data_IF_231642409770
#
_entry.id   IF_231642409770
#
_cell.length_a   1.000
_cell.length_b   1.000
_cell.length_c   1.000
_cell.angle_alpha   90.00
_cell.angle_beta   90.00
_cell.angle_gamma   90.00
#
_symmetry.space_group_name_H-M   'P 1'
#
loop_
_entity.id
_entity.type
_entity.pdbx_description
1 polymer ?
#
# COMPACT_ATOMS: atom_id res chain seq x y z
N UNK A 1 -30.02 12.94 10.72
CA UNK A 1 -28.79 12.57 11.38
C UNK A 1 -28.65 11.62 10.82
N UNK A 2 -27.87 11.18 10.26
CA UNK A 2 -27.40 9.56 9.85
C UNK A 2 -26.20 9.36 10.17
N UNK A 3 -26.27 8.57 11.15
CA UNK A 3 -24.92 7.47 11.84
C UNK A 3 -24.23 6.72 10.43
N UNK A 4 -23.14 6.85 9.29
CA UNK A 4 -22.81 5.65 8.78
C UNK A 4 -22.48 5.11 9.45
N UNK A 5 -22.68 3.54 8.97
CA UNK A 5 -22.26 2.50 9.68
C UNK A 5 -20.42 2.18 9.78
N UNK A 6 -19.48 1.64 9.95
CA UNK A 6 -18.52 0.89 9.89
C UNK A 6 -18.53 0.08 8.46
N UNK A 7 -17.94 0.60 7.40
CA UNK A 7 -17.61 -0.16 6.20
C UNK A 7 -16.95 -1.50 6.50
N UNK A 8 -18.15 -2.51 6.24
CA UNK A 8 -17.18 -3.82 6.56
C UNK A 8 -16.52 -4.09 5.08
N UNK A 9 -14.92 -4.63 5.15
CA UNK A 9 -13.76 -4.77 4.24
C UNK A 9 -14.09 -6.62 3.89
N UNK A 10 -15.17 -6.80 3.29
CA UNK A 10 -15.18 -8.10 3.04
C UNK A 10 -15.65 -8.72 2.17
N UNK A 11 -16.14 -7.96 0.95
CA UNK A 11 -16.88 -8.20 -0.42
C UNK A 11 -15.61 -7.84 -1.52
N UNK A 12 -15.29 -9.05 -1.51
CA UNK A 12 -14.39 -9.60 -3.11
C UNK A 12 -12.84 -9.61 -2.82
N UNK A 13 -12.53 -10.13 -1.81
CA UNK A 13 -11.00 -10.46 -1.72
C UNK A 13 -10.74 -12.27 -1.72
N UNK A 14 -10.83 -12.85 -2.48
CA UNK A 14 -10.24 -14.50 -2.44
C UNK A 14 -8.93 -14.72 -1.68
N UNK A 15 -9.25 -14.78 -0.43
CA UNK A 15 -8.50 -15.63 0.61
C UNK A 15 -8.06 -14.21 1.31
N UNK A 16 -7.71 -14.72 2.77
CA UNK A 16 -7.42 -13.16 3.66
C UNK A 16 -5.65 -12.92 2.87
N UNK A 17 -5.69 -12.05 2.40
CA UNK A 17 -4.62 -10.95 1.53
C UNK A 17 -3.80 -10.59 2.71
N UNK A 18 -2.54 -10.24 3.19
CA UNK A 18 -2.42 -9.73 4.15
C UNK A 18 -2.20 -8.26 3.47
N UNK A 19 -2.83 -7.00 4.66
CA UNK A 19 -3.21 -5.94 4.26
C UNK A 19 -1.83 -4.87 4.39
N UNK A 20 -1.10 -4.42 3.73
CA UNK A 20 -0.08 -3.35 4.37
C UNK A 20 -0.39 -1.70 4.17
N UNK A 21 -0.57 -0.79 4.80
CA UNK A 21 -0.45 0.56 5.18
C UNK A 21 0.55 1.43 4.07
N UNK A 22 0.73 1.60 3.22
CA UNK A 22 1.39 2.96 2.33
C UNK A 22 1.11 4.22 3.02
N UNK A 23 1.64 4.98 3.73
CA UNK A 23 1.35 6.27 4.34
C UNK A 23 2.47 7.37 3.46
N UNK A 24 2.18 7.97 2.48
CA UNK A 24 2.31 9.91 2.44
C UNK A 24 3.27 10.18 3.36
N UNK A 25 4.18 10.58 3.72
CA UNK A 25 5.09 10.93 4.14
C UNK A 25 5.59 12.49 4.05
N UNK A 26 5.68 13.92 4.78
CA UNK A 26 6.77 15.03 4.44
C UNK A 26 8.19 14.26 4.58
N UNK A 27 9.19 14.51 3.60
CA UNK A 27 10.31 14.32 4.01
C UNK A 27 11.18 15.24 4.79
N UNK A 28 12.16 15.14 5.72
CA UNK A 28 12.76 15.75 5.97
C UNK A 28 14.35 16.06 5.37
N UNK A 29 14.11 15.74 4.22
CA UNK A 29 15.48 15.85 3.52
C UNK A 29 15.20 16.08 2.09
N UNK A 30 14.17 16.08 1.85
CA UNK A 30 13.66 16.50 1.04
C UNK A 30 14.10 15.29 -0.48
N UNK A 31 13.84 14.04 0.25
CA UNK A 31 13.51 12.64 -0.79
C UNK A 31 12.77 12.07 -1.62
N UNK A 32 13.20 11.90 -2.79
CA UNK A 32 11.95 11.15 -3.71
C UNK A 32 10.69 10.21 -3.09
N UNK A 33 11.36 9.59 -1.98
CA UNK A 33 10.51 7.89 -1.67
C UNK A 33 10.27 8.29 -0.18
N UNK A 34 8.60 8.63 -0.45
CA UNK A 34 8.12 9.57 0.75
C UNK A 34 7.01 8.97 1.18
N UNK A 35 7.00 7.66 1.50
CA UNK A 35 6.36 6.64 1.90
C UNK A 35 6.52 5.72 3.21
N UNK A 36 6.28 5.51 4.25
CA UNK A 36 6.12 4.32 4.78
C UNK A 36 5.09 3.50 5.03
N UNK A 37 5.12 1.97 5.00
CA UNK A 37 4.48 0.70 5.29
C UNK A 37 4.77 0.40 6.23
N UNK A 38 2.85 0.13 6.92
CA UNK A 38 3.30 -0.31 8.16
C UNK A 38 2.03 -1.65 8.11
N UNK A 39 2.04 -2.56 8.83
CA UNK A 39 1.53 -3.51 8.89
C UNK A 39 0.37 -3.85 10.17
N UNK A 40 -0.48 -4.51 10.22
CA UNK A 40 -1.09 -4.84 11.83
C UNK A 40 -0.52 -5.47 12.51
N UNK A 41 -0.21 -4.98 14.20
CA UNK A 41 0.57 -5.70 14.83
C UNK A 41 -0.15 -6.54 15.55
N UNK A 42 -0.30 -7.99 15.00
CA UNK A 42 -1.03 -8.89 16.29
C UNK A 42 -2.17 -8.47 16.26
N UNK A 43 -3.07 -8.40 17.67
CA UNK A 43 -4.33 -8.33 18.87
C UNK A 43 -4.13 -6.44 18.58
N UNK A 44 -2.99 -5.82 18.89
CA UNK A 44 -3.30 -4.76 19.08
C UNK A 44 -3.74 -3.60 18.07
N UNK A 45 -4.45 -2.72 18.73
CA UNK A 45 -4.26 -1.29 18.00
C UNK A 45 -3.75 -0.69 17.26
N UNK A 46 -2.73 -1.39 17.43
CA UNK A 46 -1.19 -0.04 16.70
C UNK A 46 -0.53 -0.69 15.23
N UNK A 47 0.13 -0.43 14.37
CA UNK A 47 0.27 -0.45 13.12
C UNK A 47 2.12 -0.19 13.36
N UNK A 48 2.61 -1.54 13.21
CA UNK A 48 4.03 -1.72 13.33
C UNK A 48 4.32 -1.42 11.74
N UNK A 49 5.46 -0.26 11.76
CA UNK A 49 6.70 -0.23 11.06
C UNK A 49 7.16 -0.96 10.08
N UNK A 50 7.28 -0.90 9.10
CA UNK A 50 7.97 -2.08 8.22
C UNK A 50 9.04 -1.98 7.28
N UNK A 51 9.93 -2.64 6.57
CA UNK A 51 10.45 -2.45 5.43
C UNK A 51 9.80 -2.09 4.29
N UNK A 52 10.18 -1.81 3.48
CA UNK A 52 9.45 -2.02 2.08
C UNK A 52 10.18 -3.42 1.64
N UNK A 53 11.24 -3.85 1.96
CA UNK A 53 11.48 -5.58 1.70
C UNK A 53 10.69 -6.89 2.57
N UNK A 54 9.99 -6.09 3.74
CA UNK A 54 9.25 -7.14 4.12
C UNK A 54 7.21 -7.69 4.02
N UNK A 55 6.90 -6.67 2.67
CA UNK A 55 5.95 -7.04 2.02
C UNK A 55 5.99 -8.42 1.31
N UNK A 56 5.60 -9.31 1.92
CA UNK A 56 4.91 -11.07 2.07
C UNK A 56 3.69 -11.45 2.32
N UNK A 57 3.37 -11.73 1.16
CA UNK A 57 1.98 -12.94 1.04
C UNK A 57 1.83 -13.43 1.90
N UNK A 58 2.76 -14.16 2.24
CA UNK A 58 2.77 -14.98 4.08
C UNK A 58 2.82 -14.87 4.74
N UNK A 59 2.83 -12.84 5.20
CA UNK A 59 2.84 -12.68 6.30
C UNK A 59 1.23 -12.98 7.20
N UNK A 60 1.79 -13.09 8.08
CA UNK A 60 0.88 -14.64 9.38
C UNK A 60 0.71 -15.73 8.80
N UNK A 61 1.55 -16.47 7.94
CA UNK A 61 1.11 -17.65 7.85
C UNK A 61 0.36 -18.22 6.83
N UNK A 62 -0.48 -17.42 5.88
CA UNK A 62 -1.12 -17.51 5.19
C UNK A 62 -0.46 -18.08 3.63
N UNK A 63 -1.49 -18.33 2.97
CA UNK A 63 -0.97 -18.59 1.68
C UNK A 63 -1.87 -18.17 0.87
N UNK A 64 -1.71 -16.42 0.38
CA UNK A 64 -2.84 -15.80 -0.32
C UNK A 64 -2.29 -15.47 -1.89
N UNK A 65 -3.13 -15.57 -2.60
CA UNK A 65 -2.85 -15.32 -3.68
C UNK A 65 -1.99 -13.60 -4.23
N UNK A 66 -2.29 -13.01 -3.55
CA UNK A 66 -2.10 -11.43 -3.42
C UNK A 66 -1.68 -10.23 -1.93
N UNK A 67 -1.51 -9.57 -2.71
CA UNK A 67 -1.54 -8.34 -1.09
C UNK A 67 -2.01 -7.53 -1.47
N UNK A 68 -2.76 -6.69 -0.12
CA UNK A 68 -3.27 -5.40 -0.35
C UNK A 68 -2.60 -4.13 -0.24
N UNK A 69 -2.04 -3.74 -0.98
CA UNK A 69 -2.13 -2.00 -0.12
C UNK A 69 -3.07 -1.06 0.05
N UNK A 70 -3.64 -0.53 1.15
CA UNK A 70 -4.29 0.32 1.85
C UNK A 70 -3.33 1.58 1.81
N UNK A 71 -4.00 2.80 1.13
CA UNK A 71 -3.63 4.40 1.94
C UNK A 71 -5.19 4.15 3.20
N UNK A 72 -4.53 4.45 4.16
CA UNK A 72 -5.66 4.90 4.90
C UNK A 72 -5.79 6.27 5.24
N UNK A 73 -7.03 6.71 5.58
CA UNK A 73 -7.02 8.58 6.17
C UNK A 73 -6.45 8.46 7.58
N UNK A 74 -6.05 10.02 7.48
CA UNK A 74 -5.05 10.92 8.50
C UNK A 74 -5.85 10.25 9.38
N UNK A 75 -7.01 10.32 9.99
CA UNK A 75 -7.67 10.46 11.64
C UNK A 75 -7.04 8.51 12.05
N UNK A 76 -7.09 7.79 10.54
CA UNK A 76 -6.39 5.68 11.51
C UNK A 76 -5.20 6.19 11.49
N UNK A 77 -4.37 6.63 10.34
CA UNK A 77 -3.09 7.29 10.65
C UNK A 77 -2.65 7.57 11.68
N UNK A 78 -3.14 8.47 12.65
CA UNK A 78 -2.75 8.95 13.40
C UNK A 78 -3.47 8.18 14.84
N UNK A 79 -4.24 7.81 14.47
CA UNK A 79 -4.96 6.79 15.81
C UNK A 79 -3.80 5.48 15.95
N UNK A 80 -3.57 4.83 15.08
CA UNK A 80 -2.75 3.69 14.99
C UNK A 80 -1.20 4.01 14.96
N UNK A 81 -0.81 5.02 14.65
CA UNK A 81 0.85 5.42 14.65
C UNK A 81 1.22 6.42 15.35
N UNK A 82 2.53 6.37 15.40
CA UNK A 82 2.91 7.43 16.24
C UNK A 82 3.50 8.85 15.27
N UNK A 83 3.15 8.89 14.28
CA UNK A 83 3.00 10.37 13.23
C UNK A 83 2.46 11.27 13.84
N UNK A 84 2.47 12.53 13.65
CA UNK A 84 2.17 13.54 14.09
C UNK A 84 1.08 14.32 12.77
N UNK A 85 0.28 15.21 12.62
CA UNK A 85 -0.63 15.46 11.65
C UNK A 85 0.05 16.01 10.74
N UNK A 86 1.24 16.83 10.82
CA UNK A 86 2.28 17.97 10.54
C UNK A 86 3.44 16.62 9.13
N UNK A 87 3.80 16.11 9.84
CA UNK A 87 4.55 14.76 9.03
C UNK A 87 3.58 14.11 8.03
N UNK A 88 2.69 14.16 8.01
CA UNK A 88 1.81 13.58 7.12
C UNK A 88 1.47 14.31 5.50
N UNK A 89 1.92 13.77 4.21
CA UNK A 89 1.69 14.84 3.11
C UNK A 89 0.35 14.27 2.31
N UNK A 90 -0.77 14.92 2.82
CA UNK A 90 -2.08 15.16 2.77
C UNK A 90 -2.25 15.11 1.11
N UNK A 91 -1.49 16.03 0.20
CA UNK A 91 -1.68 16.06 -1.40
C UNK A 91 -1.14 14.67 -1.59
N UNK A 92 -0.75 13.78 -1.31
CA UNK A 92 -0.52 12.52 -2.45
C UNK A 92 -1.19 11.83 -1.94
N UNK A 93 -1.54 11.04 -2.63
CA UNK A 93 -2.23 9.94 -3.01
C UNK A 93 -1.54 8.65 -4.17
N UNK A 94 -2.08 7.61 -3.41
CA UNK A 94 -1.47 6.11 -4.40
C UNK A 94 -2.52 6.18 -5.49
N UNK A 95 -1.85 5.99 -6.42
CA UNK A 95 -2.66 6.19 -8.07
C UNK A 95 -2.62 4.49 -8.89
N UNK A 96 -1.27 3.95 -8.59
CA UNK A 96 -1.75 2.80 -9.75
C UNK A 96 -0.02 2.25 -8.83
N UNK A 97 0.26 1.10 -9.11
CA UNK A 97 1.34 0.51 -9.30
C UNK A 97 1.74 -0.37 -10.90
N UNK A 98 2.93 -0.69 -10.76
CA UNK A 98 3.65 -1.34 -11.88
C UNK A 98 3.95 -2.82 -11.35
N UNK A 99 3.63 -3.65 -11.25
CA UNK A 99 4.35 -5.19 -10.80
C UNK A 99 5.11 -6.12 -11.77
N UNK A 100 6.23 -6.71 -11.72
CA UNK A 100 7.06 -7.23 -12.44
C UNK A 100 7.55 -8.64 -11.78
N UNK A 101 6.89 -10.08 -12.43
CA UNK A 101 7.80 -11.36 -11.73
C UNK A 101 9.05 -11.25 -12.11
N UNK A 102 10.54 -11.51 -10.95
CA UNK A 102 11.69 -11.46 -11.08
C UNK A 102 12.15 -12.56 -11.37
N UNK A 103 11.69 -13.49 -10.92
CA UNK A 103 11.83 -14.72 -11.48
C UNK A 103 11.05 -15.80 -12.02
N UNK A 104 11.37 -16.97 -12.91
CA UNK A 104 10.23 -17.08 -14.24
C UNK A 104 9.61 -17.97 -13.35
N UNK A 105 8.27 -17.14 -13.23
CA UNK A 105 6.92 -17.97 -13.11
C UNK A 105 6.33 -18.48 -14.40
N UNK A 106 5.71 -19.75 -14.58
CA UNK A 106 5.35 -20.10 -15.64
C UNK A 106 3.71 -19.45 -16.32
N UNK A 107 3.09 -18.68 -15.03
CA UNK A 107 1.94 -17.55 -15.13
C UNK A 107 2.07 -16.66 -14.79
N UNK A 108 1.88 -15.86 -16.32
CA UNK A 108 1.53 -14.59 -16.67
C UNK A 108 0.41 -14.14 -15.58
N UNK A 109 1.07 -13.03 -14.96
CA UNK A 109 0.45 -12.24 -13.87
C UNK A 109 0.39 -10.69 -14.42
N UNK A 110 -0.42 -10.01 -14.32
CA UNK A 110 -0.97 -8.80 -14.87
C UNK A 110 0.25 -7.34 -13.95
N UNK A 111 0.54 -6.84 -14.99
CA UNK A 111 1.83 -5.75 -14.69
C UNK A 111 1.23 -4.78 -14.18
N UNK A 112 0.19 -4.11 -14.65
CA UNK A 112 -0.74 -3.30 -13.96
C UNK A 112 -1.30 -3.43 -13.15
N UNK A 113 -1.42 -2.88 -11.87
CA UNK A 113 -2.66 -2.64 -10.69
C UNK A 113 -3.01 -1.49 -10.67
N UNK A 114 -4.56 -1.00 -10.64
CA UNK A 114 -5.05 0.29 -10.18
C UNK A 114 -5.18 0.37 -9.00
N UNK A 115 -5.60 1.77 -8.56
CA UNK A 115 -5.95 1.92 -6.99
C UNK A 115 -7.64 2.28 -7.41
N UNK A 116 -7.70 1.43 -6.70
CA UNK A 116 -9.68 1.21 -6.11
C UNK A 116 -10.41 2.29 -5.50
N UNK A 117 -11.28 2.91 -5.58
CA UNK A 117 -12.63 3.81 -4.94
C UNK A 117 -12.30 3.87 -3.30
N UNK A 118 -12.23 2.04 -2.88
CA UNK A 118 -12.31 1.94 -1.88
C UNK A 118 -10.78 1.98 -0.80
N UNK A 119 -9.73 3.22 -1.87
CA UNK A 119 -8.40 3.26 -1.06
C UNK A 119 -7.20 2.05 -1.23
N UNK A 120 -7.69 1.07 -1.79
CA UNK A 120 -7.01 -0.01 -2.10
C UNK A 120 -6.01 -0.52 -3.57
N UNK A 121 -4.91 -1.53 -3.47
CA UNK A 121 -5.10 -1.90 -4.39
C UNK A 121 -4.09 -3.19 -4.17
N UNK A 122 -4.70 -4.06 -5.09
CA UNK A 122 -4.35 -5.90 -4.89
C UNK A 122 -2.86 -6.02 -5.91
N UNK A 123 -1.93 -6.50 -5.31
CA UNK A 123 -1.05 -6.90 -6.05
C UNK A 123 -1.27 -8.26 -6.35
N UNK A 124 -1.32 -8.83 -7.23
CA UNK A 124 -1.85 -10.26 -6.99
C UNK A 124 -0.16 -11.48 -7.39
N UNK A 125 -0.18 -12.42 -6.22
CA UNK A 125 1.24 -12.89 -6.40
C UNK A 125 0.99 -14.48 -6.73
N UNK A 126 2.14 -15.44 -7.29
CA UNK A 126 1.77 -16.91 -6.78
C UNK A 126 2.51 -16.95 -6.18
N UNK A 127 2.88 -18.82 -5.80
CA UNK A 127 3.45 -19.28 -4.73
C UNK A 127 4.72 -18.80 -5.28
N UNK A 128 5.74 -19.18 -4.57
CA UNK A 128 7.43 -18.75 -4.75
C UNK A 128 8.23 -17.50 -5.83
N UNK A 129 6.62 -16.68 -5.84
CA UNK A 129 7.25 -15.62 -6.81
C UNK A 129 7.82 -14.63 -5.66
N UNK A 130 8.38 -13.80 -6.75
CA UNK A 130 9.03 -12.21 -6.15
C UNK A 130 8.44 -11.27 -6.84
N UNK A 131 7.76 -10.78 -6.73
CA UNK A 131 7.49 -9.12 -7.82
C UNK A 131 8.04 -7.81 -7.81
N UNK A 132 9.11 -7.28 -8.43
CA UNK A 132 9.12 -5.77 -8.00
C UNK A 132 8.07 -5.20 -8.55
N UNK A 133 8.12 -4.19 -7.98
CA UNK A 133 6.58 -3.19 -7.79
C UNK A 133 6.99 -1.72 -7.66
N UNK A 134 6.60 -1.18 -8.65
CA UNK A 134 6.89 0.62 -8.39
C UNK A 134 5.27 0.70 -8.06
N UNK A 135 5.59 1.55 -7.12
CA UNK A 135 3.81 2.38 -6.65
C UNK A 135 4.24 3.85 -7.46
N UNK A 136 2.79 4.28 -7.89
CA UNK A 136 3.31 5.41 -8.68
C UNK A 136 1.35 6.26 -7.62
N UNK A 137 2.49 7.68 -6.95
CA UNK A 137 1.18 8.58 -6.36
C UNK A 137 1.07 9.94 -7.26
N UNK A 138 -0.09 10.59 -6.95
CA UNK A 138 0.14 11.55 -7.46
C UNK A 138 -0.18 12.53 -6.53
N UNK A 139 0.68 13.77 -6.88
CA UNK A 139 0.51 15.12 -5.92
C UNK A 139 -0.71 16.17 -6.47
N UNK A 140 -1.54 16.47 -5.42
CA UNK A 140 -2.57 17.62 -5.89
C UNK A 140 -2.06 18.64 -4.83
N UNK A 141 -2.37 19.85 -6.06
CA UNK A 141 -2.13 21.13 -5.66
C UNK A 141 -3.51 21.73 -4.07
N UNK A 142 -2.57 21.64 -3.16
CA UNK A 142 -4.14 22.14 -1.88
C UNK A 142 -4.38 23.40 -2.26
N UNK A 143 -5.84 23.87 -2.67
CA UNK A 143 -6.15 25.26 -3.31
C UNK A 143 -7.83 24.56 -3.86
N UNK A 144 -8.87 25.76 -3.41
CA UNK A 144 -10.07 25.55 -4.22
C UNK A 144 -10.30 25.59 -5.47
N UNK A 145 -11.00 24.40 -6.12
CA UNK A 145 -11.32 24.03 -8.01
C UNK A 145 -10.42 23.36 -7.94
N UNK A 146 -10.97 22.12 -8.96
CA UNK A 146 -10.81 20.60 -9.47
C UNK A 146 -9.00 20.70 -9.23
N UNK A 147 -8.47 20.32 -8.30
CA UNK A 147 -7.47 19.87 -7.51
C UNK A 147 -6.46 19.79 -8.66
N UNK A 148 -5.59 20.14 -9.63
CA UNK A 148 -4.63 19.28 -10.51
C UNK A 148 -3.33 18.82 -9.77
N UNK A 149 -3.21 17.58 -10.52
CA UNK A 149 -1.84 16.73 -10.35
C UNK A 149 -0.88 17.70 -11.10
N UNK A 150 -0.11 17.84 -10.22
CA UNK A 150 1.06 18.48 -11.00
C UNK A 150 2.22 17.75 -10.87
N UNK A 151 2.01 16.71 -9.74
CA UNK A 151 3.60 16.15 -10.00
C UNK A 151 3.18 14.45 -9.58
N UNK A 152 4.18 13.59 -10.30
CA UNK A 152 3.93 12.31 -10.00
C UNK A 152 5.01 11.56 -9.05
N UNK A 153 5.15 10.67 -8.19
CA UNK A 153 6.23 10.39 -7.85
C UNK A 153 6.04 8.43 -7.65
N UNK A 154 7.40 8.28 -8.13
CA UNK A 154 7.36 6.83 -7.70
C UNK A 154 8.20 6.40 -6.87
N UNK A 155 8.21 5.17 -6.29
CA UNK A 155 8.71 4.64 -5.29
C UNK A 155 10.08 3.59 -6.38
N UNK A 156 10.58 3.27 -5.21
CA UNK A 156 12.37 2.65 -5.47
C UNK A 156 11.66 1.08 -5.26
N UNK A 157 11.37 0.48 -6.50
CA UNK A 157 11.02 -1.02 -6.56
C UNK A 157 11.06 -1.94 -5.63
N UNK A 158 9.69 -1.62 -4.36
CA UNK A 158 9.41 -2.78 -3.58
C UNK A 158 9.49 -3.88 -3.87
N UNK A 159 9.79 -5.34 -3.58
CA UNK A 159 9.71 -6.13 -3.57
C UNK A 159 9.19 -7.23 -2.97
N UNK A 160 7.43 -7.71 -3.33
CA UNK A 160 6.19 -8.41 -2.85
C UNK A 160 7.03 -9.95 -3.28
N UNK A 161 6.83 -10.35 -1.73
CA UNK A 161 7.09 -11.81 -1.88
C UNK A 161 5.96 -12.70 -1.91
N UNK A 162 6.12 -14.01 -2.27
CA UNK A 162 5.15 -15.15 -1.63
C UNK A 162 5.80 -16.15 -1.18
N UNK A 163 6.68 -16.38 -0.26
CA UNK A 163 7.66 -17.64 0.62
C UNK A 163 9.05 -17.31 0.33
N UNK A 164 9.76 -18.14 0.71
CA UNK A 164 11.60 -17.81 0.31
C UNK A 164 11.83 -18.15 -0.98
N UNK A 165 12.04 -17.18 -1.65
CA UNK A 165 12.90 -17.35 -2.97
C UNK A 165 14.14 -18.66 -2.56
N UNK A 166 13.88 -19.79 -3.38
CA UNK A 166 15.32 -20.64 -3.13
C UNK A 166 16.51 -19.87 -3.33
#
# INVERSE_FOLDING_TARGET
MTTAAPVSIAASVPGSAPIFFVVPVIPDDGSVENVFYYAQAGSDQYWEKISPKDLDARRDGGDANGVMLFQPDIEAILQHTHLTGDRLDRSVTLYAGVARTLSVSADPLPSACLFDANRFMVIPVVPHTTRGVILVFSKQSTGKSPTPVFELIATTDPEIKNGVGK
#
